data_IF_879981697771
#
_entry.id   IF_879981697771
#
_cell.length_a   1.000
_cell.length_b   1.000
_cell.length_c   1.000
_cell.angle_alpha   90.00
_cell.angle_beta   90.00
_cell.angle_gamma   90.00
#
_symmetry.space_group_name_H-M   'P 1'
#
loop_
_entity.id
_entity.type
_entity.pdbx_description
1 polymer ?
#
# COMPACT_ATOMS: atom_id res chain seq x y z
N UNK A 1 22.53 -16.61 7.92
CA UNK A 1 21.30 -15.80 7.97
C UNK A 1 21.70 -14.49 7.31
N UNK A 2 21.68 -14.48 5.97
CA UNK A 2 21.96 -12.68 5.24
C UNK A 2 20.35 -12.05 4.87
N UNK A 3 20.99 -10.75 4.92
CA UNK A 3 20.54 -9.38 5.06
C UNK A 3 18.83 -9.33 4.46
N UNK A 4 17.97 -8.25 4.97
CA UNK A 4 17.15 -7.80 4.50
C UNK A 4 17.37 -6.98 2.65
N UNK A 5 16.87 -7.55 1.81
CA UNK A 5 16.48 -7.11 0.93
C UNK A 5 15.64 -5.76 0.77
N UNK A 6 16.30 -4.51 1.07
CA UNK A 6 15.42 -3.49 1.24
C UNK A 6 15.16 -3.12 -0.32
N UNK A 7 13.81 -3.53 -0.77
CA UNK A 7 13.37 -3.44 -2.04
C UNK A 7 13.93 -1.89 -2.18
N UNK A 8 14.41 -1.57 -3.71
CA UNK A 8 15.01 -0.66 -3.31
C UNK A 8 14.43 1.08 -3.85
N UNK A 9 12.78 0.77 -3.88
CA UNK A 9 11.91 2.13 -4.12
C UNK A 9 10.90 1.60 -2.83
N UNK A 10 10.42 3.42 -2.85
CA UNK A 10 9.34 3.64 -1.93
C UNK A 10 7.87 4.11 -3.21
N UNK A 11 6.74 3.31 -2.29
CA UNK A 11 5.61 4.03 -3.35
C UNK A 11 4.97 5.08 -2.36
N UNK A 12 4.86 6.29 -2.88
CA UNK A 12 3.76 7.22 -2.33
C UNK A 12 2.85 7.07 -3.02
N UNK A 13 1.66 7.38 -2.25
CA UNK A 13 0.25 7.15 -2.52
C UNK A 13 -0.63 8.17 -2.45
N UNK A 14 -1.59 8.38 -2.33
CA UNK A 14 -2.74 8.90 -1.94
C UNK A 14 -3.68 7.64 -1.61
N UNK A 15 -4.48 7.60 -0.54
CA UNK A 15 -5.23 6.66 -0.20
C UNK A 15 -6.99 6.68 0.29
N UNK A 16 -7.76 6.45 0.17
CA UNK A 16 -8.73 6.75 0.87
C UNK A 16 -8.95 4.96 1.26
N UNK A 17 -9.61 5.33 2.67
CA UNK A 17 -9.87 3.70 3.71
C UNK A 17 -11.68 4.35 3.79
N UNK A 18 -12.54 2.90 3.38
CA UNK A 18 -13.49 3.17 3.23
C UNK A 18 -14.14 3.32 4.63
N UNK A 19 -15.73 4.00 4.96
CA UNK A 19 -15.99 3.71 6.44
C UNK A 19 -16.97 2.57 6.20
N UNK A 20 -17.13 1.84 7.44
CA UNK A 20 -17.94 0.81 7.84
C UNK A 20 -17.26 -0.58 7.11
N UNK A 21 -15.80 -0.62 6.39
CA UNK A 21 -15.43 -1.73 6.19
C UNK A 21 -14.40 -1.86 7.36
N UNK A 22 -14.09 -1.38 8.14
CA UNK A 22 -12.79 -1.69 9.51
C UNK A 22 -13.86 -1.23 10.94
N UNK A 23 -13.45 -1.75 11.83
CA UNK A 23 -13.45 -1.42 13.33
C UNK A 23 -13.30 -0.47 13.67
N UNK A 24 -11.50 -0.76 13.40
CA UNK A 24 -10.61 0.66 13.73
C UNK A 24 -9.78 1.02 12.35
N UNK A 25 -9.28 2.29 12.81
CA UNK A 25 -8.48 3.10 11.87
C UNK A 25 -6.95 2.53 11.40
N UNK A 26 -6.41 1.79 10.38
CA UNK A 26 -5.45 1.69 10.06
C UNK A 26 -4.21 2.24 11.14
N UNK A 27 -3.06 1.73 11.80
CA UNK A 27 -1.69 2.65 11.47
C UNK A 27 -0.75 2.24 10.65
N UNK A 28 -1.14 3.12 9.92
CA UNK A 28 0.04 3.40 8.70
C UNK A 28 1.83 3.96 9.09
N UNK A 29 2.04 4.18 10.37
CA UNK A 29 3.27 3.98 10.83
C UNK A 29 3.83 2.40 11.02
N UNK A 30 5.41 2.83 10.89
CA UNK A 30 6.33 2.02 11.02
C UNK A 30 6.17 0.35 10.88
N UNK A 31 5.97 0.23 9.40
CA UNK A 31 5.18 -0.99 9.04
C UNK A 31 3.92 -1.98 9.79
N UNK A 32 3.53 -1.56 10.84
CA UNK A 32 2.54 -2.14 10.71
C UNK A 32 1.36 -2.68 10.28
N UNK A 33 0.74 -1.74 9.50
CA UNK A 33 -0.13 -2.62 8.45
C UNK A 33 0.33 -2.89 7.13
N UNK A 34 -0.30 -3.88 7.29
CA UNK A 34 0.76 -4.69 5.94
C UNK A 34 -0.58 -5.32 5.22
N UNK A 35 -1.11 -4.66 4.12
CA UNK A 35 -2.41 -5.25 3.49
C UNK A 35 -1.67 -6.16 2.33
N UNK A 36 -2.53 -6.16 1.17
CA UNK A 36 -2.08 -6.40 -0.37
C UNK A 36 -2.81 -4.81 -0.99
N UNK A 37 -2.00 -4.77 -2.07
CA UNK A 37 -2.52 -3.86 -3.39
C UNK A 37 -3.10 -4.72 -4.02
N UNK A 38 -3.92 -4.93 -4.92
CA UNK A 38 -4.52 -4.76 -5.93
C UNK A 38 -4.60 -4.22 -7.08
N UNK A 39 -4.07 -3.97 -8.23
CA UNK A 39 -4.00 -3.32 -9.31
C UNK A 39 -5.50 -3.47 -10.34
N UNK A 40 -6.52 -2.43 -9.77
CA UNK A 40 -7.93 -2.40 -11.07
C UNK A 40 -7.95 -2.85 -11.85
N UNK A 41 -8.84 -4.04 -11.97
CA UNK A 41 -9.06 -5.04 -13.60
C UNK A 41 -7.77 -5.60 -13.48
N UNK A 42 -6.88 -6.23 -12.44
CA UNK A 42 -6.04 -7.26 -12.42
C UNK A 42 -6.46 -8.33 -10.89
N UNK A 43 -5.81 -9.00 -10.59
CA UNK A 43 -6.22 -10.16 -9.78
C UNK A 43 -4.96 -10.31 -8.80
N UNK A 44 -3.45 -10.05 -8.74
CA UNK A 44 -2.50 -10.19 -8.03
C UNK A 44 -2.43 -9.61 -6.96
N UNK A 45 -2.57 -10.11 -5.92
CA UNK A 45 -2.22 -9.66 -4.42
C UNK A 45 -1.08 -9.34 -4.17
N UNK A 46 -0.82 -7.75 -4.15
CA UNK A 46 0.57 -6.91 -3.84
C UNK A 46 1.02 -6.90 -2.42
N UNK A 47 1.75 -8.06 -1.50
CA UNK A 47 1.76 -7.40 0.05
C UNK A 47 2.60 -6.31 0.02
N UNK A 48 2.21 -5.44 0.97
CA UNK A 48 2.84 -3.85 1.03
C UNK A 48 3.06 -4.25 2.64
N UNK A 49 3.51 -2.95 3.25
CA UNK A 49 3.33 -2.19 4.38
C UNK A 49 3.77 -1.00 4.47
N UNK A 50 2.56 0.08 5.00
CA UNK A 50 2.85 1.44 5.22
C UNK A 50 4.10 1.70 6.18
N UNK A 51 4.95 2.66 5.72
CA UNK A 51 5.87 3.06 6.44
C UNK A 51 5.76 4.63 7.19
N UNK A 52 5.05 5.26 6.53
CA UNK A 52 4.41 6.44 6.93
C UNK A 52 3.08 6.94 6.79
N UNK A 53 1.92 7.74 7.17
CA UNK A 53 0.83 8.81 6.46
C UNK A 53 0.22 9.37 7.51
N UNK A 54 -0.27 9.96 6.58
CA UNK A 54 -1.17 11.24 7.74
C UNK A 54 -2.54 10.31 8.18
N UNK A 55 -2.65 11.16 9.04
CA UNK A 55 -3.91 10.50 10.05
C UNK A 55 -5.13 9.97 9.67
N UNK A 56 -5.55 8.40 9.18
CA UNK A 56 -6.55 7.79 8.47
C UNK A 56 -8.37 8.78 8.91
N UNK A 57 -8.58 9.44 8.36
CA UNK A 57 -9.77 9.64 8.24
C UNK A 57 -10.69 8.82 7.36
N UNK A 58 -11.63 8.09 7.87
CA UNK A 58 -12.60 7.35 6.51
C UNK A 58 -13.15 8.33 5.48
N UNK A 59 -13.39 7.83 4.63
CA UNK A 59 -13.82 8.31 3.19
C UNK A 59 -13.08 9.56 2.89
N UNK A 60 -12.15 10.17 3.18
CA UNK A 60 -11.30 10.87 2.85
C UNK A 60 -9.86 10.68 2.21
N UNK A 61 -9.57 10.85 1.09
CA UNK A 61 -7.96 10.79 0.68
C UNK A 61 -6.93 11.64 2.20
N UNK A 62 -6.07 10.74 2.01
CA UNK A 62 -4.69 10.83 2.50
C UNK A 62 -3.17 10.09 2.06
N UNK A 63 -2.17 11.29 2.70
CA UNK A 63 -1.31 10.67 1.48
C UNK A 63 -0.06 9.54 2.68
N UNK A 64 0.38 9.12 2.18
CA UNK A 64 0.78 7.77 2.77
C UNK A 64 2.24 7.50 2.22
N UNK A 65 2.95 6.40 2.83
CA UNK A 65 4.53 6.24 2.35
C UNK A 65 4.29 4.33 2.30
N UNK A 66 4.72 3.65 1.04
CA UNK A 66 4.57 2.13 1.49
C UNK A 66 5.27 1.51 1.05
N UNK A 67 6.13 0.09 1.40
CA UNK A 67 7.38 -0.64 0.44
C UNK A 67 6.35 -1.97 0.28
N UNK A 68 7.08 -2.77 -1.03
CA UNK A 68 6.81 -3.71 -0.84
C UNK A 68 7.46 -5.12 0.18
N UNK A 69 6.43 -5.88 0.21
CA UNK A 69 6.40 -6.91 1.59
C UNK A 69 7.86 -8.22 1.26
N UNK A 70 7.87 -8.49 -0.07
CA UNK A 70 8.33 -9.30 -0.29
C UNK A 70 9.20 -9.48 -1.47
N UNK A 71 10.69 -9.50 -1.76
CA UNK A 71 11.70 -9.32 -2.80
C UNK A 71 11.07 -10.18 -3.88
N UNK A 72 10.57 -11.63 -3.72
CA UNK A 72 10.53 -12.55 -4.45
C UNK A 72 9.24 -12.02 -5.40
N UNK A 73 7.98 -11.20 -5.51
CA UNK A 73 6.92 -10.75 -6.03
C UNK A 73 7.31 -9.57 -7.10
N UNK A 74 6.64 -9.64 -7.99
CA UNK A 74 6.88 -8.69 -8.87
C UNK A 74 6.15 -7.46 -8.78
N UNK A 75 6.50 -6.29 -8.71
CA UNK A 75 5.81 -5.28 -8.25
C UNK A 75 5.75 -4.12 -9.79
N UNK A 76 5.90 -4.56 -10.93
CA UNK A 76 6.25 -3.33 -11.87
C UNK A 76 4.73 -3.61 -12.18
N UNK A 77 3.87 -3.69 -11.59
CA UNK A 77 2.53 -3.47 -12.59
C UNK A 77 2.23 -2.41 -11.11
N UNK A 78 2.77 -1.69 -10.36
CA UNK A 78 2.59 -0.15 -9.83
C UNK A 78 3.60 0.28 -10.22
N UNK A 79 3.20 1.27 -10.87
CA UNK A 79 3.62 2.59 -12.00
C UNK A 79 3.04 3.88 -11.71
N UNK A 80 3.59 4.94 -11.64
CA UNK A 80 3.16 6.32 -11.16
C UNK A 80 1.60 6.16 -12.00
N UNK A 81 1.10 7.10 -11.26
CA UNK A 81 -0.88 6.91 -12.05
C UNK A 81 -1.41 5.58 -11.82
N UNK A 82 -1.38 4.33 -11.48
CA UNK A 82 -1.50 2.90 -11.27
C UNK A 82 -2.66 3.22 -9.84
N UNK A 83 -3.64 3.23 -10.47
CA UNK A 83 -4.78 3.00 -9.63
C UNK A 83 -5.12 1.17 -8.78
N UNK A 84 -5.74 1.46 -7.55
CA UNK A 84 -5.19 0.02 -6.63
C UNK A 84 -6.41 0.54 -5.66
N UNK A 85 -6.83 -1.63 -5.75
CA UNK A 85 -7.59 -1.66 -4.45
C UNK A 85 -6.98 -2.18 -2.64
N UNK A 86 -6.90 -1.69 -2.01
CA UNK A 86 -6.50 -2.10 -0.24
C UNK A 86 -7.31 -3.57 0.37
N UNK A 87 -6.60 -4.15 0.00
CA UNK A 87 -7.26 -5.13 0.58
C UNK A 87 -6.47 -5.93 1.87
N UNK A 88 -8.09 -6.89 2.47
CA UNK A 88 -7.95 -7.50 3.52
C UNK A 88 -8.22 -8.74 3.52
N UNK A 89 -7.43 -10.29 3.17
CA UNK A 89 -7.93 -10.75 2.85
C UNK A 89 -9.04 -10.74 1.16
N UNK A 90 -9.75 -11.61 1.23
CA UNK A 90 -10.71 -11.03 0.35
C UNK A 90 -11.71 -9.52 -0.22
N UNK A 91 -11.76 -9.04 1.13
CA UNK A 91 -12.54 -7.23 1.43
C UNK A 91 -11.58 -6.34 0.94
N UNK A 92 -12.29 -5.69 0.00
CA UNK A 92 -11.65 -4.26 -0.34
C UNK A 92 -11.90 -3.46 0.96
N UNK A 93 -11.43 -2.42 1.73
CA UNK A 93 -10.93 -1.88 2.77
C UNK A 93 -10.87 -0.45 2.36
N UNK A 94 -10.34 -0.21 1.24
CA UNK A 94 -9.74 1.40 0.57
C UNK A 94 -9.45 1.20 -0.70
N UNK A 95 -9.01 2.20 -1.56
CA UNK A 95 -8.13 2.49 -2.37
C UNK A 95 -7.39 3.32 -2.76
N UNK A 96 -6.20 3.35 -3.99
CA UNK A 96 -5.82 4.28 -3.85
C UNK A 96 -4.75 4.60 -5.79
N UNK A 97 -4.38 5.46 -5.60
CA UNK A 97 -3.45 5.49 -6.32
C UNK A 97 -1.72 6.21 -6.22
N UNK A 98 -0.96 5.23 -7.21
CA UNK A 98 0.66 5.95 -6.71
C UNK A 98 0.49 7.14 -7.34
N UNK A 99 0.99 7.80 -6.43
CA UNK A 99 1.21 8.89 -6.84
C UNK A 99 2.93 9.29 -7.20
N UNK A 100 3.92 8.80 -6.79
CA UNK A 100 4.94 8.80 -7.06
C UNK A 100 5.85 7.61 -6.86
N UNK A 101 6.88 7.36 -6.93
CA UNK A 101 7.97 5.98 -6.63
C UNK A 101 9.64 6.39 -6.67
N UNK A 102 9.63 6.70 -5.73
CA UNK A 102 11.47 7.32 -4.95
C UNK A 102 12.35 5.63 -4.95
N UNK A 103 13.17 5.87 -6.02
CA UNK A 103 13.93 4.66 -5.80
C UNK A 103 15.30 5.37 -5.10
N UNK A 104 15.78 4.16 -4.03
CA UNK A 104 16.72 4.68 -3.07
C UNK A 104 17.91 3.58 -3.91
N UNK A 105 19.32 4.33 -3.77
CA UNK A 105 20.31 4.42 -4.66
C UNK A 105 21.19 4.26 -3.84
#
# INVERSE_FOLDING_TARGET
>A
MKEYNYLDFTFHCTVIFFAHKRKYVPNLNSGKYRPHFMVKGQKDYLGIYFIDGEEVVFDKPIKCSALPLYDTVDYSALTEGTSFFIMESSNIVGEGIVEKIFWHR
#
